data_IF_744526074421
#
_entry.id   IF_744526074421
#
_cell.length_a   1.000
_cell.length_b   1.000
_cell.length_c   1.000
_cell.angle_alpha   90.00
_cell.angle_beta   90.00
_cell.angle_gamma   90.00
#
_symmetry.space_group_name_H-M   'P 1'
#
loop_
_entity.id
_entity.type
_entity.pdbx_description
1 polymer ?
2 non-polymer ?
3 water ?
#
# COMPACT_ATOMS: atom_id res chain seq x y z
N UNK A 4 -16.35 14.26 14.39
CA UNK A 4 -15.47 15.27 15.06
C UNK A 4 -14.00 14.86 15.04
N UNK A 5 -13.11 15.86 15.07
CA UNK A 5 -11.67 15.61 15.11
C UNK A 5 -11.25 14.75 16.30
N UNK A 6 -11.98 14.86 17.41
CA UNK A 6 -11.59 14.16 18.64
C UNK A 6 -12.37 12.85 18.86
N UNK A 7 -13.06 12.39 17.82
CA UNK A 7 -13.86 11.19 17.92
C UNK A 7 -12.94 9.96 17.95
N UNK A 8 -13.50 8.85 18.40
CA UNK A 8 -12.86 7.53 18.29
C UNK A 8 -12.58 7.19 16.81
N UNK A 9 -13.55 7.50 15.94
CA UNK A 9 -13.39 7.21 14.52
C UNK A 9 -12.16 7.94 13.96
N UNK A 10 -12.02 9.22 14.28
CA UNK A 10 -10.89 9.98 13.76
C UNK A 10 -9.57 9.51 14.39
N UNK A 11 -9.58 9.33 15.71
CA UNK A 11 -8.36 8.96 16.43
C UNK A 11 -7.85 7.60 16.02
N UNK A 12 -8.74 6.63 15.87
CA UNK A 12 -8.33 5.30 15.43
C UNK A 12 -7.75 5.36 14.02
N UNK A 13 -8.43 6.09 13.12
CA UNK A 13 -7.92 6.26 11.75
C UNK A 13 -6.51 6.87 11.73
N UNK A 14 -6.27 7.91 12.53
CA UNK A 14 -4.95 8.56 12.62
C UNK A 14 -3.89 7.60 13.17
N UNK A 15 -4.21 7.01 14.31
CA UNK A 15 -3.27 6.19 15.07
C UNK A 15 -2.98 4.88 14.36
N UNK A 16 -4.02 4.20 13.90
CA UNK A 16 -3.79 2.94 13.23
C UNK A 16 -3.08 3.16 11.89
N UNK A 17 -3.29 4.31 11.23
CA UNK A 17 -2.54 4.58 10.00
C UNK A 17 -1.01 4.65 10.24
N UNK A 18 -0.61 5.33 11.31
CA UNK A 18 0.80 5.39 11.69
C UNK A 18 1.32 3.98 12.06
N UNK A 19 0.50 3.21 12.78
CA UNK A 19 0.88 1.85 13.19
C UNK A 19 1.12 0.96 11.95
N UNK A 20 0.16 1.01 11.02
CA UNK A 20 0.22 0.27 9.76
C UNK A 20 1.48 0.66 8.96
N UNK A 21 1.75 1.95 8.88
CA UNK A 21 2.93 2.45 8.17
C UNK A 21 4.22 1.73 8.63
N UNK A 22 4.37 1.56 9.94
CA UNK A 22 5.56 0.87 10.44
C UNK A 22 5.60 -0.62 10.05
N UNK A 23 4.45 -1.29 10.07
CA UNK A 23 4.40 -2.70 9.64
C UNK A 23 4.85 -2.82 8.17
N UNK A 24 4.33 -1.95 7.33
CA UNK A 24 4.73 -1.91 5.92
C UNK A 24 6.26 -1.74 5.80
N UNK A 25 6.82 -0.77 6.51
CA UNK A 25 8.26 -0.52 6.51
C UNK A 25 9.05 -1.76 6.98
N UNK A 26 8.62 -2.38 8.09
CA UNK A 26 9.26 -3.60 8.54
C UNK A 26 9.26 -4.68 7.47
N UNK A 27 8.16 -4.80 6.73
CA UNK A 27 8.02 -5.77 5.65
C UNK A 27 8.97 -5.51 4.48
N UNK A 28 9.13 -4.25 4.10
CA UNK A 28 10.12 -3.87 3.10
C UNK A 28 11.53 -4.24 3.54
N UNK A 29 11.83 -4.00 4.82
CA UNK A 29 13.18 -4.25 5.34
C UNK A 29 13.49 -5.75 5.33
N UNK A 30 12.60 -6.56 5.91
CA UNK A 30 12.87 -8.00 6.00
C UNK A 30 13.02 -8.65 4.60
N UNK A 31 12.25 -8.17 3.62
CA UNK A 31 12.29 -8.79 2.31
C UNK A 31 13.63 -8.57 1.63
N UNK A 32 14.36 -7.54 2.06
CA UNK A 32 15.68 -7.25 1.52
C UNK A 32 16.80 -7.97 2.29
N UNK A 33 16.45 -8.63 3.39
CA UNK A 33 17.47 -9.22 4.30
C UNK A 33 17.52 -10.75 4.26
N UNK A 34 16.53 -11.35 3.61
CA UNK A 34 16.46 -12.80 3.52
C UNK A 34 15.93 -13.27 2.17
N UNK A 35 16.31 -14.50 1.79
CA UNK A 35 15.75 -15.16 0.61
C UNK A 35 14.60 -16.09 0.97
N UNK A 36 14.26 -16.18 2.26
CA UNK A 36 13.27 -17.16 2.72
C UNK A 36 11.88 -16.91 2.13
N UNK A 37 11.34 -17.89 1.41
CA UNK A 37 10.06 -17.70 0.71
C UNK A 37 8.85 -17.48 1.64
N UNK A 38 8.76 -18.26 2.71
CA UNK A 38 7.63 -18.17 3.66
C UNK A 38 7.57 -16.82 4.32
N UNK A 39 8.70 -16.37 4.84
CA UNK A 39 8.76 -15.05 5.50
C UNK A 39 8.59 -13.92 4.48
N UNK A 40 9.23 -14.04 3.32
CA UNK A 40 9.03 -13.03 2.27
C UNK A 40 7.57 -12.93 1.83
N UNK A 41 6.87 -14.07 1.75
CA UNK A 41 5.45 -14.08 1.35
C UNK A 41 4.61 -13.45 2.43
N UNK A 42 4.87 -13.80 3.70
CA UNK A 42 4.13 -13.21 4.81
C UNK A 42 4.31 -11.70 4.80
N UNK A 43 5.57 -11.25 4.66
CA UNK A 43 5.89 -9.82 4.67
C UNK A 43 5.16 -9.10 3.52
N UNK A 44 5.10 -9.74 2.36
CA UNK A 44 4.39 -9.17 1.21
C UNK A 44 2.88 -9.04 1.53
N UNK A 45 2.28 -10.10 2.08
CA UNK A 45 0.87 -10.07 2.46
C UNK A 45 0.53 -9.01 3.51
N UNK A 46 1.36 -8.92 4.54
CA UNK A 46 1.17 -7.87 5.54
C UNK A 46 1.32 -6.47 4.93
N UNK A 47 2.37 -6.27 4.11
CA UNK A 47 2.55 -4.98 3.45
C UNK A 47 1.32 -4.61 2.61
N UNK A 48 0.85 -5.56 1.82
CA UNK A 48 -0.29 -5.32 0.93
C UNK A 48 -1.55 -4.95 1.70
N UNK A 49 -1.85 -5.74 2.73
CA UNK A 49 -3.07 -5.54 3.51
C UNK A 49 -3.00 -4.25 4.30
N UNK A 50 -1.88 -4.04 4.99
CA UNK A 50 -1.78 -2.87 5.87
C UNK A 50 -1.64 -1.55 5.10
N UNK A 51 -0.93 -1.55 3.97
CA UNK A 51 -0.89 -0.36 3.14
C UNK A 51 -2.29 -0.04 2.63
N UNK A 52 -3.03 -1.09 2.24
CA UNK A 52 -4.38 -0.88 1.69
C UNK A 52 -5.29 -0.29 2.78
N UNK A 53 -5.28 -0.92 3.96
CA UNK A 53 -6.09 -0.42 5.09
C UNK A 53 -5.68 0.99 5.52
N UNK A 54 -4.37 1.28 5.50
CA UNK A 54 -3.90 2.63 5.76
C UNK A 54 -4.51 3.62 4.76
N UNK A 55 -4.49 3.30 3.47
CA UNK A 55 -5.13 4.13 2.45
C UNK A 55 -6.63 4.34 2.72
N UNK A 56 -7.33 3.28 3.12
CA UNK A 56 -8.76 3.39 3.45
C UNK A 56 -8.99 4.43 4.55
N UNK A 57 -8.23 4.31 5.64
CA UNK A 57 -8.40 5.19 6.79
C UNK A 57 -7.99 6.65 6.51
N UNK A 58 -6.90 6.80 5.77
CA UNK A 58 -6.47 8.13 5.33
C UNK A 58 -7.53 8.74 4.39
N UNK A 59 -8.08 7.91 3.51
CA UNK A 59 -9.15 8.34 2.61
C UNK A 59 -10.39 8.79 3.36
N UNK A 60 -10.69 8.12 4.47
CA UNK A 60 -11.84 8.54 5.31
C UNK A 60 -11.56 9.89 5.93
N UNK A 61 -10.37 10.06 6.50
CA UNK A 61 -10.01 11.33 7.12
C UNK A 61 -10.10 12.46 6.09
N UNK A 62 -9.64 12.19 4.87
CA UNK A 62 -9.69 13.18 3.81
C UNK A 62 -11.14 13.53 3.45
N UNK A 63 -11.96 12.51 3.21
CA UNK A 63 -13.37 12.69 2.88
C UNK A 63 -14.11 13.47 3.99
N UNK A 64 -13.73 13.20 5.23
CA UNK A 64 -14.31 13.87 6.40
C UNK A 64 -13.71 15.26 6.67
N UNK A 65 -12.75 15.70 5.85
CA UNK A 65 -12.02 16.96 6.07
C UNK A 65 -11.39 17.07 7.47
N UNK A 66 -10.75 15.99 7.91
CA UNK A 66 -10.10 15.95 9.22
C UNK A 66 -8.59 15.83 9.03
N UNK A 67 -7.78 16.58 9.80
CA UNK A 67 -6.33 16.48 9.69
C UNK A 67 -5.83 15.04 9.91
N UNK A 68 -4.79 14.65 9.17
CA UNK A 68 -4.22 13.32 9.34
C UNK A 68 -3.32 13.27 10.58
N UNK A 69 -2.92 14.44 11.08
CA UNK A 69 -2.09 14.55 12.29
C UNK A 69 -2.82 15.38 13.35
N UNK A 70 -2.86 14.88 14.58
CA UNK A 70 -3.50 15.58 15.71
C UNK A 70 -2.46 16.09 16.72
N UNK A 71 -2.84 17.15 17.42
CA UNK A 71 -2.03 17.67 18.52
C UNK A 71 -2.12 16.75 19.72
N UNK A 72 -3.22 16.00 19.77
CA UNK A 72 -3.47 15.01 20.83
C UNK A 72 -2.43 13.89 20.78
N UNK A 73 -1.92 13.48 21.94
CA UNK A 73 -1.12 12.27 22.00
C UNK A 73 -1.89 11.08 21.42
N UNK A 74 -1.17 10.16 20.74
CA UNK A 74 -1.78 8.91 20.32
C UNK A 74 -2.52 8.23 21.47
N UNK A 75 -3.65 7.61 21.13
CA UNK A 75 -4.46 6.81 22.06
C UNK A 75 -5.30 7.65 23.00
N UNK A 76 -5.29 8.98 22.82
CA UNK A 76 -6.14 9.85 23.66
C UNK A 76 -7.62 9.44 23.52
N UNK A 77 -8.01 9.05 22.32
CA UNK A 77 -9.38 8.61 22.00
C UNK A 77 -9.79 7.34 22.75
N UNK A 78 -8.79 6.60 23.24
CA UNK A 78 -9.02 5.44 24.11
C UNK A 78 -8.88 5.77 25.61
N UNK A 79 -8.64 7.03 25.92
CA UNK A 79 -8.40 7.49 27.30
C UNK A 79 -7.05 7.06 27.84
N UNK A 80 -6.09 6.91 26.93
CA UNK A 80 -4.76 6.41 27.26
C UNK A 80 -3.62 7.28 26.74
N UNK A 81 -3.95 8.52 26.36
CA UNK A 81 -2.95 9.48 25.89
C UNK A 81 -1.96 9.88 26.97
N UNK A 92 2.95 4.02 20.93
CA UNK A 92 1.70 3.27 20.83
C UNK A 92 1.93 1.79 21.07
N UNK A 93 0.90 1.07 21.57
CA UNK A 93 1.05 -0.37 21.83
C UNK A 93 1.67 -1.14 20.64
N UNK A 94 2.73 -1.91 20.91
CA UNK A 94 3.34 -2.78 19.90
C UNK A 94 4.25 -2.13 18.88
N UNK A 95 4.33 -0.79 18.90
CA UNK A 95 5.25 -0.06 18.00
C UNK A 95 6.69 -0.46 18.26
N UNK A 96 7.44 -0.70 17.19
CA UNK A 96 8.88 -0.97 17.33
C UNK A 96 9.66 0.33 17.57
N UNK A 97 10.72 0.24 18.36
CA UNK A 97 11.56 1.43 18.58
C UNK A 97 12.47 1.66 17.36
N UNK A 98 12.98 2.89 17.24
CA UNK A 98 13.95 3.19 16.20
C UNK A 98 15.14 2.24 16.23
N UNK A 99 15.59 1.87 17.43
CA UNK A 99 16.75 0.97 17.58
C UNK A 99 16.42 -0.44 17.06
N UNK A 100 15.18 -0.87 17.31
CA UNK A 100 14.71 -2.18 16.82
C UNK A 100 14.65 -2.19 15.29
N UNK A 101 14.13 -1.10 14.72
CA UNK A 101 14.07 -0.98 13.24
C UNK A 101 15.47 -0.98 12.62
N UNK A 102 16.40 -0.28 13.25
CA UNK A 102 17.80 -0.28 12.82
C UNK A 102 18.39 -1.69 12.89
N UNK A 103 18.17 -2.38 14.01
CA UNK A 103 18.73 -3.71 14.23
C UNK A 103 18.24 -4.64 13.13
N UNK A 104 16.94 -4.59 12.84
CA UNK A 104 16.35 -5.46 11.81
C UNK A 104 17.11 -5.34 10.48
N UNK A 105 17.41 -4.10 10.11
CA UNK A 105 18.12 -3.78 8.89
C UNK A 105 19.55 -4.25 8.83
N UNK A 106 20.13 -4.61 9.99
CA UNK A 106 21.52 -5.12 10.08
C UNK A 106 21.61 -6.66 10.02
N UNK A 107 20.47 -7.34 10.22
CA UNK A 107 20.44 -8.81 10.26
C UNK A 107 20.29 -9.44 8.88
N UNK A 108 20.64 -10.72 8.76
CA UNK A 108 20.49 -11.44 7.50
C UNK A 108 19.93 -12.84 7.71
N UNK A 109 19.29 -13.36 6.67
CA UNK A 109 18.78 -14.73 6.65
C UNK A 109 17.93 -15.07 7.84
N UNK A 110 18.21 -16.20 8.48
CA UNK A 110 17.34 -16.69 9.53
C UNK A 110 17.24 -15.71 10.71
N UNK A 111 18.36 -15.07 11.05
CA UNK A 111 18.36 -14.12 12.16
C UNK A 111 17.41 -12.94 11.88
N UNK A 112 17.44 -12.44 10.64
CA UNK A 112 16.48 -11.39 10.22
C UNK A 112 15.03 -11.89 10.24
N UNK A 113 14.82 -13.12 9.77
CA UNK A 113 13.47 -13.73 9.80
C UNK A 113 12.93 -13.77 11.22
N UNK A 114 13.75 -14.30 12.14
CA UNK A 114 13.33 -14.44 13.54
C UNK A 114 13.02 -13.08 14.14
N UNK A 115 13.91 -12.14 13.91
CA UNK A 115 13.76 -10.81 14.52
C UNK A 115 12.51 -10.10 14.00
N UNK A 116 12.26 -10.23 12.70
CA UNK A 116 11.04 -9.71 12.05
C UNK A 116 9.80 -10.34 12.67
N UNK A 117 9.80 -11.67 12.78
CA UNK A 117 8.68 -12.38 13.36
C UNK A 117 8.42 -11.97 14.81
N UNK A 118 9.49 -11.73 15.56
CA UNK A 118 9.34 -11.28 16.96
C UNK A 118 8.76 -9.87 17.04
N UNK A 119 9.33 -8.96 16.25
CA UNK A 119 8.82 -7.59 16.19
C UNK A 119 7.38 -7.53 15.71
N UNK A 120 7.05 -8.31 14.69
CA UNK A 120 5.70 -8.24 14.12
C UNK A 120 4.68 -8.89 15.07
N UNK A 121 5.11 -9.91 15.81
CA UNK A 121 4.23 -10.51 16.81
C UNK A 121 3.80 -9.44 17.84
N UNK A 122 4.79 -8.71 18.35
CA UNK A 122 4.52 -7.64 19.30
C UNK A 122 3.67 -6.53 18.66
N UNK A 123 3.99 -6.21 17.41
CA UNK A 123 3.28 -5.19 16.65
C UNK A 123 1.81 -5.57 16.49
N UNK A 124 1.55 -6.80 16.07
CA UNK A 124 0.19 -7.35 15.97
C UNK A 124 -0.55 -7.32 17.31
N UNK A 125 0.14 -7.68 18.40
CA UNK A 125 -0.49 -7.65 19.73
C UNK A 125 -1.01 -6.26 20.08
N UNK A 126 -0.18 -5.24 19.83
CA UNK A 126 -0.54 -3.84 20.07
C UNK A 126 -1.71 -3.43 19.18
N UNK A 127 -1.64 -3.84 17.91
CA UNK A 127 -2.67 -3.60 16.90
C UNK A 127 -4.03 -4.14 17.30
N UNK A 128 -4.04 -5.36 17.81
CA UNK A 128 -5.27 -6.02 18.26
C UNK A 128 -5.91 -5.21 19.41
N UNK A 129 -5.07 -4.79 20.37
CA UNK A 129 -5.50 -3.94 21.47
C UNK A 129 -6.20 -2.66 20.96
N UNK A 130 -5.55 -1.99 20.02
CA UNK A 130 -6.11 -0.77 19.41
C UNK A 130 -7.39 -1.04 18.61
N UNK A 131 -7.40 -2.11 17.83
CA UNK A 131 -8.57 -2.45 17.01
C UNK A 131 -9.78 -2.77 17.92
N UNK A 132 -9.51 -3.49 19.00
CA UNK A 132 -10.52 -3.78 20.02
C UNK A 132 -11.11 -2.48 20.56
N UNK A 133 -10.25 -1.48 20.75
CA UNK A 133 -10.68 -0.16 21.21
C UNK A 133 -11.68 0.47 20.25
N UNK A 134 -11.41 0.36 18.95
CA UNK A 134 -12.32 0.86 17.93
C UNK A 134 -13.62 0.04 17.87
N UNK A 135 -13.53 -1.30 18.02
CA UNK A 135 -14.74 -2.12 18.03
C UNK A 135 -15.68 -1.62 19.16
N UNK A 136 -15.09 -1.26 20.30
CA UNK A 136 -15.85 -0.68 21.43
C UNK A 136 -16.36 0.75 21.20
N UNK A 137 -15.52 1.62 20.62
CA UNK A 137 -15.76 3.06 20.69
C UNK A 137 -16.13 3.73 19.35
N UNK A 138 -15.67 3.18 18.23
CA UNK A 138 -16.01 3.73 16.91
C UNK A 138 -17.51 3.70 16.65
N UNK A 139 -17.96 4.65 15.84
CA UNK A 139 -19.38 4.79 15.48
C UNK A 139 -19.64 4.57 13.98
N UNK A 140 -18.61 4.71 13.15
CA UNK A 140 -18.75 4.53 11.71
C UNK A 140 -18.68 3.03 11.35
N UNK A 141 -19.75 2.55 10.72
CA UNK A 141 -19.93 1.12 10.49
C UNK A 141 -18.77 0.46 9.76
N UNK A 142 -18.34 1.06 8.65
CA UNK A 142 -17.28 0.47 7.85
C UNK A 142 -15.94 0.41 8.63
N UNK A 143 -15.73 1.41 9.47
CA UNK A 143 -14.53 1.49 10.33
C UNK A 143 -14.55 0.46 11.46
N UNK A 144 -15.70 0.32 12.12
CA UNK A 144 -15.91 -0.73 13.13
C UNK A 144 -15.65 -2.12 12.54
N UNK A 145 -16.21 -2.38 11.36
CA UNK A 145 -16.06 -3.67 10.72
C UNK A 145 -14.61 -3.93 10.31
N UNK A 146 -13.94 -2.86 9.85
CA UNK A 146 -12.53 -2.97 9.51
C UNK A 146 -11.72 -3.37 10.73
N UNK A 147 -11.98 -2.69 11.84
CA UNK A 147 -11.30 -2.97 13.12
C UNK A 147 -11.54 -4.42 13.58
N UNK A 148 -12.80 -4.87 13.49
CA UNK A 148 -13.17 -6.24 13.86
C UNK A 148 -12.41 -7.28 13.01
N UNK A 149 -12.20 -6.95 11.74
CA UNK A 149 -11.46 -7.81 10.81
C UNK A 149 -9.98 -7.86 11.13
N UNK A 150 -9.45 -6.72 11.60
CA UNK A 150 -8.05 -6.66 12.05
C UNK A 150 -7.82 -7.53 13.26
N UNK A 151 -8.75 -7.55 14.21
CA UNK A 151 -8.62 -8.46 15.37
C UNK A 151 -8.43 -9.91 14.89
N UNK A 152 -9.32 -10.36 14.01
CA UNK A 152 -9.23 -11.73 13.46
C UNK A 152 -7.95 -11.98 12.68
N UNK A 153 -7.63 -11.09 11.73
CA UNK A 153 -6.49 -11.30 10.85
C UNK A 153 -5.16 -11.25 11.63
N UNK A 154 -5.04 -10.30 12.56
CA UNK A 154 -3.82 -10.19 13.34
C UNK A 154 -3.64 -11.35 14.30
N UNK A 155 -4.75 -11.78 14.93
CA UNK A 155 -4.69 -12.96 15.82
C UNK A 155 -4.32 -14.23 15.05
N UNK A 156 -4.88 -14.43 13.86
CA UNK A 156 -4.52 -15.54 12.97
C UNK A 156 -3.03 -15.47 12.59
N UNK A 157 -2.56 -14.28 12.26
CA UNK A 157 -1.14 -14.12 11.88
C UNK A 157 -0.19 -14.34 13.06
N UNK A 158 -0.60 -13.96 14.28
CA UNK A 158 0.23 -14.25 15.47
C UNK A 158 0.42 -15.77 15.62
N UNK A 159 -0.67 -16.53 15.46
CA UNK A 159 -0.58 -18.01 15.54
C UNK A 159 0.34 -18.58 14.47
N UNK A 160 0.22 -18.07 13.24
CA UNK A 160 1.10 -18.48 12.15
C UNK A 160 2.58 -18.17 12.46
N UNK A 161 2.83 -16.94 12.92
CA UNK A 161 4.21 -16.51 13.20
C UNK A 161 4.82 -17.30 14.35
N UNK A 162 3.97 -17.77 15.26
CA UNK A 162 4.44 -18.60 16.37
C UNK A 162 5.03 -19.91 15.82
N UNK A 163 4.33 -20.51 14.86
CA UNK A 163 4.83 -21.72 14.16
C UNK A 163 6.09 -21.41 13.34
N UNK A 164 6.11 -20.30 12.60
CA UNK A 164 7.31 -19.93 11.82
C UNK A 164 8.53 -19.73 12.76
N UNK A 165 8.29 -19.11 13.92
CA UNK A 165 9.35 -18.93 14.92
C UNK A 165 9.90 -20.28 15.41
N UNK A 166 9.00 -21.14 15.88
CA UNK A 166 9.42 -22.48 16.37
C UNK A 166 10.22 -23.24 15.30
N UNK A 167 9.72 -23.20 14.07
CA UNK A 167 10.39 -23.90 12.96
C UNK A 167 11.79 -23.33 12.67
N UNK A 168 12.02 -22.09 13.08
CA UNK A 168 13.32 -21.43 12.95
C UNK A 168 14.14 -21.49 14.25
N UNK A 169 13.71 -22.32 15.21
CA UNK A 169 14.47 -22.54 16.44
C UNK A 169 14.40 -21.39 17.41
N UNK A 170 13.31 -20.63 17.35
CA UNK A 170 13.13 -19.45 18.19
C UNK A 170 11.71 -19.36 18.74
N UNK A 171 11.43 -18.29 19.48
CA UNK A 171 10.11 -18.01 20.03
C UNK A 171 9.87 -16.50 20.08
N UNK A 172 8.68 -16.13 20.56
CA UNK A 172 8.27 -14.73 20.71
C UNK A 172 9.33 -13.99 21.53
N UNK A 173 9.52 -12.69 21.25
CA UNK A 173 10.49 -11.87 21.96
C UNK A 173 10.28 -11.90 23.46
N UNK A 174 11.39 -11.81 24.20
CA UNK A 174 11.38 -11.80 25.65
C UNK A 174 11.51 -10.38 26.20
N UNK A 175 10.45 -9.87 26.81
CA UNK A 175 10.47 -8.55 27.44
C UNK A 175 10.40 -8.74 28.94
N UNK B 4 -26.00 5.43 -7.92
CA UNK B 4 -24.67 6.12 -7.96
C UNK B 4 -23.54 5.15 -8.33
N UNK B 5 -23.89 3.90 -8.62
CA UNK B 5 -22.95 2.89 -9.09
C UNK B 5 -22.45 3.18 -10.51
N UNK B 6 -23.24 3.93 -11.28
CA UNK B 6 -22.90 4.26 -12.67
C UNK B 6 -22.10 5.54 -12.82
N UNK B 7 -21.93 6.25 -11.71
CA UNK B 7 -21.26 7.55 -11.70
C UNK B 7 -19.80 7.46 -12.17
N UNK B 8 -19.29 8.58 -12.68
CA UNK B 8 -17.86 8.69 -12.96
C UNK B 8 -17.06 8.49 -11.66
N UNK B 9 -17.59 8.97 -10.53
CA UNK B 9 -16.87 8.80 -9.25
C UNK B 9 -16.67 7.32 -8.89
N UNK B 10 -17.75 6.53 -8.94
CA UNK B 10 -17.66 5.10 -8.69
C UNK B 10 -16.79 4.40 -9.72
N UNK B 11 -17.00 4.72 -10.99
CA UNK B 11 -16.26 4.10 -12.11
C UNK B 11 -14.76 4.36 -11.99
N UNK B 12 -14.39 5.63 -11.78
CA UNK B 12 -12.99 5.96 -11.58
C UNK B 12 -12.38 5.19 -10.40
N UNK B 13 -13.07 5.18 -9.25
CA UNK B 13 -12.54 4.47 -8.07
C UNK B 13 -12.33 2.98 -8.35
N UNK B 14 -13.29 2.35 -9.03
CA UNK B 14 -13.15 0.93 -9.38
C UNK B 14 -11.99 0.68 -10.33
N UNK B 15 -11.97 1.43 -11.43
CA UNK B 15 -11.00 1.20 -12.50
C UNK B 15 -9.58 1.61 -12.12
N UNK B 16 -9.43 2.79 -11.52
CA UNK B 16 -8.10 3.25 -11.11
C UNK B 16 -7.53 2.34 -10.03
N UNK B 17 -8.41 1.78 -9.19
CA UNK B 17 -7.96 0.85 -8.16
C UNK B 17 -7.29 -0.38 -8.79
N UNK B 18 -7.94 -0.95 -9.79
CA UNK B 18 -7.37 -2.09 -10.52
C UNK B 18 -6.05 -1.69 -11.21
N UNK B 19 -6.04 -0.53 -11.86
CA UNK B 19 -4.86 -0.02 -12.55
C UNK B 19 -3.68 0.14 -11.57
N UNK B 20 -3.94 0.80 -10.44
CA UNK B 20 -2.96 0.94 -9.36
C UNK B 20 -2.43 -0.39 -8.85
N UNK B 21 -3.31 -1.37 -8.64
CA UNK B 21 -2.85 -2.69 -8.14
C UNK B 21 -1.75 -3.28 -9.06
N UNK B 22 -1.92 -3.14 -10.36
CA UNK B 22 -0.90 -3.67 -11.27
C UNK B 22 0.44 -2.91 -11.16
N UNK B 23 0.38 -1.60 -11.01
CA UNK B 23 1.60 -0.80 -10.86
C UNK B 23 2.36 -1.22 -9.60
N UNK B 24 1.61 -1.45 -8.53
CA UNK B 24 2.22 -1.94 -7.27
C UNK B 24 2.91 -3.29 -7.55
N UNK B 25 2.21 -4.21 -8.20
CA UNK B 25 2.81 -5.52 -8.51
C UNK B 25 4.08 -5.37 -9.36
N UNK B 26 4.03 -4.51 -10.37
CA UNK B 26 5.17 -4.33 -11.25
C UNK B 26 6.38 -3.80 -10.47
N UNK B 27 6.10 -2.94 -9.50
CA UNK B 27 7.14 -2.39 -8.63
C UNK B 27 7.78 -3.46 -7.72
N UNK B 28 6.96 -4.36 -7.19
CA UNK B 28 7.46 -5.52 -6.45
C UNK B 28 8.35 -6.38 -7.35
N UNK B 29 7.92 -6.60 -8.58
CA UNK B 29 8.70 -7.45 -9.50
C UNK B 29 10.08 -6.84 -9.76
N UNK B 30 10.14 -5.57 -10.16
CA UNK B 30 11.44 -4.96 -10.52
C UNK B 30 12.38 -4.94 -9.31
N UNK B 31 11.84 -4.73 -8.11
CA UNK B 31 12.68 -4.67 -6.92
C UNK B 31 13.37 -6.02 -6.66
N UNK B 32 12.73 -7.09 -7.13
CA UNK B 32 13.29 -8.46 -7.06
C UNK B 32 14.31 -8.77 -8.14
N UNK B 33 14.33 -7.97 -9.21
CA UNK B 33 15.10 -8.32 -10.41
C UNK B 33 16.39 -7.52 -10.61
N UNK B 34 16.56 -6.42 -9.87
CA UNK B 34 17.77 -5.61 -9.99
C UNK B 34 18.22 -5.16 -8.61
N UNK B 35 19.50 -4.86 -8.47
CA UNK B 35 20.06 -4.29 -7.26
C UNK B 35 20.28 -2.79 -7.38
N UNK B 36 19.94 -2.20 -8.53
CA UNK B 36 20.15 -0.78 -8.77
C UNK B 36 19.39 0.07 -7.76
N UNK B 37 20.11 0.80 -6.92
CA UNK B 37 19.45 1.61 -5.86
C UNK B 37 18.42 2.61 -6.39
N UNK B 38 18.74 3.29 -7.51
CA UNK B 38 17.88 4.38 -7.96
C UNK B 38 16.55 3.82 -8.46
N UNK B 39 16.60 2.78 -9.27
CA UNK B 39 15.35 2.20 -9.78
C UNK B 39 14.55 1.52 -8.66
N UNK B 40 15.23 0.84 -7.74
CA UNK B 40 14.52 0.28 -6.57
C UNK B 40 13.82 1.38 -5.72
N UNK B 41 14.46 2.54 -5.60
CA UNK B 41 13.85 3.68 -4.90
C UNK B 41 12.57 4.14 -5.60
N UNK B 42 12.68 4.32 -6.91
CA UNK B 42 11.54 4.73 -7.72
C UNK B 42 10.39 3.74 -7.54
N UNK B 43 10.70 2.46 -7.65
CA UNK B 43 9.69 1.41 -7.51
C UNK B 43 9.03 1.45 -6.12
N UNK B 44 9.83 1.67 -5.09
CA UNK B 44 9.29 1.81 -3.73
C UNK B 44 8.29 2.95 -3.69
N UNK B 45 8.69 4.10 -4.20
CA UNK B 45 7.85 5.30 -4.18
C UNK B 45 6.53 5.04 -4.89
N UNK B 46 6.59 4.47 -6.09
CA UNK B 46 5.39 4.19 -6.86
C UNK B 46 4.48 3.17 -6.13
N UNK B 47 5.06 2.08 -5.61
CA UNK B 47 4.29 1.07 -4.88
C UNK B 47 3.60 1.73 -3.68
N UNK B 48 4.35 2.55 -2.95
CA UNK B 48 3.81 3.19 -1.75
C UNK B 48 2.66 4.15 -2.09
N UNK B 49 2.89 5.00 -3.08
CA UNK B 49 1.88 5.99 -3.49
C UNK B 49 0.62 5.31 -4.02
N UNK B 50 0.83 4.40 -4.97
CA UNK B 50 -0.33 3.77 -5.61
C UNK B 50 -1.09 2.81 -4.64
N UNK B 51 -0.39 2.10 -3.75
CA UNK B 51 -1.07 1.26 -2.73
C UNK B 51 -1.93 2.16 -1.84
N UNK B 52 -1.38 3.31 -1.45
CA UNK B 52 -2.09 4.24 -0.58
C UNK B 52 -3.33 4.81 -1.28
N UNK B 53 -3.17 5.23 -2.53
CA UNK B 53 -4.26 5.84 -3.28
C UNK B 53 -5.36 4.82 -3.58
N UNK B 54 -4.95 3.61 -3.92
CA UNK B 54 -5.89 2.50 -4.09
C UNK B 54 -6.71 2.26 -2.82
N UNK B 55 -6.06 2.27 -1.65
CA UNK B 55 -6.79 2.11 -0.39
C UNK B 55 -7.81 3.23 -0.19
N UNK B 56 -7.41 4.47 -0.51
CA UNK B 56 -8.33 5.60 -0.39
C UNK B 56 -9.60 5.33 -1.20
N UNK B 57 -9.41 4.97 -2.47
CA UNK B 57 -10.54 4.81 -3.39
C UNK B 57 -11.41 3.62 -3.00
N UNK B 58 -10.79 2.51 -2.62
CA UNK B 58 -11.54 1.35 -2.14
C UNK B 58 -12.32 1.71 -0.87
N UNK B 59 -11.67 2.44 0.04
CA UNK B 59 -12.31 2.93 1.26
C UNK B 59 -13.55 3.77 0.94
N UNK B 60 -13.45 4.63 -0.07
CA UNK B 60 -14.62 5.43 -0.50
C UNK B 60 -15.77 4.55 -0.97
N UNK B 61 -15.48 3.59 -1.84
CA UNK B 61 -16.49 2.65 -2.33
C UNK B 61 -17.15 1.92 -1.15
N UNK B 62 -16.32 1.47 -0.22
CA UNK B 62 -16.83 0.75 0.95
C UNK B 62 -17.73 1.64 1.81
N UNK B 63 -17.29 2.87 2.09
CA UNK B 63 -18.11 3.80 2.87
C UNK B 63 -19.42 4.14 2.16
N UNK B 64 -19.35 4.29 0.84
CA UNK B 64 -20.53 4.56 0.01
C UNK B 64 -21.41 3.33 -0.24
N UNK B 65 -20.98 2.16 0.26
CA UNK B 65 -21.70 0.88 0.08
C UNK B 65 -21.88 0.52 -1.40
N UNK B 66 -20.86 0.80 -2.20
CA UNK B 66 -20.88 0.46 -3.62
C UNK B 66 -19.96 -0.70 -3.90
N UNK B 67 -20.36 -1.61 -4.82
CA UNK B 67 -19.51 -2.75 -5.17
C UNK B 67 -18.16 -2.32 -5.78
N UNK B 68 -17.11 -3.10 -5.54
CA UNK B 68 -15.79 -2.83 -6.11
C UNK B 68 -15.70 -3.31 -7.56
N UNK B 69 -16.68 -4.10 -7.98
CA UNK B 69 -16.75 -4.64 -9.35
C UNK B 69 -18.04 -4.17 -10.02
N UNK B 70 -17.96 -3.85 -11.31
CA UNK B 70 -19.13 -3.45 -12.10
C UNK B 70 -19.59 -4.58 -13.02
N UNK B 72 -20.89 -3.27 -16.14
CA UNK B 72 -20.22 -2.51 -17.18
C UNK B 72 -18.76 -2.93 -17.34
N UNK B 73 -18.28 -3.07 -18.59
CA UNK B 73 -16.85 -3.11 -18.85
C UNK B 73 -16.19 -1.89 -18.21
N UNK B 74 -14.88 -1.98 -17.87
CA UNK B 74 -14.21 -0.81 -17.33
C UNK B 74 -14.23 0.34 -18.32
N UNK B 75 -14.17 1.57 -17.80
CA UNK B 75 -13.96 2.78 -18.60
C UNK B 75 -15.23 3.26 -19.31
N UNK B 76 -16.33 2.52 -19.19
CA UNK B 76 -17.59 2.92 -19.83
C UNK B 76 -17.98 4.35 -19.41
N UNK B 77 -17.72 4.66 -18.13
CA UNK B 77 -18.06 5.96 -17.54
C UNK B 77 -17.40 7.16 -18.22
N UNK B 78 -16.27 6.97 -18.92
CA UNK B 78 -15.63 8.11 -19.57
C UNK B 78 -15.66 8.15 -21.10
N UNK B 79 -16.48 7.29 -21.68
CA UNK B 79 -16.88 7.44 -23.09
C UNK B 79 -15.74 7.44 -24.10
N UNK B 92 -7.61 -1.55 -20.04
CA UNK B 92 -7.65 -0.13 -19.76
C UNK B 92 -6.38 0.53 -20.28
N UNK B 93 -6.43 1.86 -20.53
CA UNK B 93 -5.27 2.57 -21.06
C UNK B 93 -3.99 2.32 -20.23
N UNK B 94 -2.92 1.92 -20.93
CA UNK B 94 -1.60 1.75 -20.28
C UNK B 94 -1.37 0.47 -19.49
N UNK B 95 -2.39 -0.38 -19.39
CA UNK B 95 -2.26 -1.63 -18.66
C UNK B 95 -1.42 -2.68 -19.35
N UNK B 96 -0.48 -3.25 -18.60
CA UNK B 96 0.40 -4.28 -19.14
C UNK B 96 -0.39 -5.57 -19.25
N UNK B 97 -0.02 -6.37 -20.24
CA UNK B 97 -0.67 -7.66 -20.41
C UNK B 97 0.01 -8.64 -19.46
N UNK B 98 -0.61 -9.81 -19.26
CA UNK B 98 -0.03 -10.87 -18.45
C UNK B 98 1.36 -11.24 -19.00
N UNK B 99 1.48 -11.37 -20.32
CA UNK B 99 2.75 -11.70 -20.97
C UNK B 99 3.87 -10.69 -20.67
N UNK B 100 3.51 -9.41 -20.68
CA UNK B 100 4.47 -8.33 -20.39
C UNK B 100 4.92 -8.41 -18.94
N UNK B 101 3.97 -8.67 -18.04
CA UNK B 101 4.33 -8.82 -16.62
C UNK B 101 5.28 -10.00 -16.44
N UNK B 102 5.00 -11.10 -17.15
CA UNK B 102 5.87 -12.28 -17.09
C UNK B 102 7.27 -11.99 -17.65
N UNK B 103 7.29 -11.32 -18.79
CA UNK B 103 8.56 -10.88 -19.38
C UNK B 103 9.41 -10.10 -18.38
N UNK B 104 8.82 -9.09 -17.74
CA UNK B 104 9.55 -8.30 -16.73
C UNK B 104 10.20 -9.20 -15.67
N UNK B 105 9.44 -10.19 -15.21
CA UNK B 105 9.91 -11.12 -14.17
C UNK B 105 11.05 -12.06 -14.60
N UNK B 106 11.35 -12.08 -15.90
CA UNK B 106 12.48 -12.88 -16.41
C UNK B 106 13.78 -12.09 -16.54
N UNK B 107 13.67 -10.76 -16.51
CA UNK B 107 14.80 -9.89 -16.81
C UNK B 107 15.63 -9.63 -15.55
N UNK B 108 16.90 -9.26 -15.75
CA UNK B 108 17.84 -8.97 -14.67
C UNK B 108 18.47 -7.60 -14.84
N UNK B 109 18.87 -7.01 -13.71
CA UNK B 109 19.68 -5.80 -13.72
C UNK B 109 19.21 -4.70 -14.66
N UNK B 110 20.13 -4.23 -15.50
CA UNK B 110 19.87 -3.08 -16.37
C UNK B 110 18.72 -3.31 -17.36
N UNK B 111 18.60 -4.54 -17.86
CA UNK B 111 17.49 -4.88 -18.77
C UNK B 111 16.14 -4.83 -18.06
N UNK B 112 16.09 -5.37 -16.84
CA UNK B 112 14.89 -5.25 -15.99
C UNK B 112 14.56 -3.77 -15.68
N UNK B 113 15.58 -2.98 -15.34
CA UNK B 113 15.39 -1.55 -15.07
C UNK B 113 14.74 -0.87 -16.29
N UNK B 114 15.35 -1.06 -17.47
CA UNK B 114 14.85 -0.42 -18.69
C UNK B 114 13.41 -0.83 -19.00
N UNK B 115 13.14 -2.13 -18.93
CA UNK B 115 11.82 -2.62 -19.31
C UNK B 115 10.75 -2.13 -18.29
N UNK B 116 11.09 -2.14 -17.01
CA UNK B 116 10.22 -1.55 -15.97
C UNK B 116 9.92 -0.07 -16.28
N UNK B 117 10.96 0.70 -16.60
CA UNK B 117 10.78 2.11 -16.90
C UNK B 117 9.91 2.32 -18.15
N UNK B 118 10.07 1.46 -19.15
CA UNK B 118 9.27 1.59 -20.37
C UNK B 118 7.81 1.22 -20.11
N UNK B 119 7.60 0.10 -19.41
CA UNK B 119 6.24 -0.34 -19.07
C UNK B 119 5.53 0.67 -18.17
N UNK B 120 6.24 1.19 -17.16
CA UNK B 120 5.60 2.09 -16.22
C UNK B 120 5.30 3.45 -16.88
N UNK B 121 6.16 3.87 -17.82
CA UNK B 121 5.90 5.10 -18.58
C UNK B 121 4.56 4.98 -19.33
N UNK B 122 4.36 3.87 -20.04
CA UNK B 122 3.08 3.59 -20.70
C UNK B 122 1.92 3.51 -19.70
N UNK B 123 2.17 2.84 -18.58
CA UNK B 123 1.18 2.67 -17.53
C UNK B 123 0.75 4.05 -16.98
N UNK B 124 1.73 4.91 -16.65
CA UNK B 124 1.46 6.28 -16.19
C UNK B 124 0.72 7.12 -17.24
N UNK B 125 1.11 7.02 -18.51
CA UNK B 125 0.40 7.75 -19.59
C UNK B 125 -1.10 7.40 -19.60
N UNK B 126 -1.40 6.10 -19.48
CA UNK B 126 -2.78 5.63 -19.43
C UNK B 126 -3.50 6.13 -18.19
N UNK B 127 -2.80 6.06 -17.05
CA UNK B 127 -3.35 6.51 -15.77
C UNK B 127 -3.67 8.00 -15.80
N UNK B 128 -2.80 8.79 -16.43
CA UNK B 128 -3.04 10.24 -16.60
C UNK B 128 -4.34 10.48 -17.40
N UNK B 129 -4.49 9.79 -18.53
CA UNK B 129 -5.72 9.88 -19.34
C UNK B 129 -6.97 9.60 -18.47
N UNK B 130 -6.93 8.51 -17.72
CA UNK B 130 -8.04 8.17 -16.82
C UNK B 130 -8.29 9.23 -15.78
N UNK B 131 -7.21 9.68 -15.12
CA UNK B 131 -7.32 10.71 -14.11
C UNK B 131 -7.94 12.02 -14.68
N UNK B 132 -7.54 12.38 -15.90
CA UNK B 132 -8.15 13.54 -16.58
C UNK B 132 -9.67 13.35 -16.75
N UNK B 133 -10.12 12.12 -17.06
CA UNK B 133 -11.55 11.83 -17.13
C UNK B 133 -12.25 12.14 -15.82
N UNK B 134 -11.64 11.76 -14.70
CA UNK B 134 -12.19 12.08 -13.39
C UNK B 134 -12.14 13.58 -13.08
N UNK B 135 -11.05 14.25 -13.47
CA UNK B 135 -11.02 15.71 -13.34
C UNK B 135 -12.23 16.37 -14.03
N UNK B 136 -12.58 15.85 -15.21
CA UNK B 136 -13.66 16.40 -16.04
C UNK B 136 -15.07 15.86 -15.73
N UNK B 137 -15.17 14.78 -14.95
CA UNK B 137 -16.47 14.15 -14.69
C UNK B 137 -16.83 13.86 -13.21
N UNK B 138 -15.83 13.71 -12.36
CA UNK B 138 -16.10 13.36 -10.96
C UNK B 138 -16.80 14.50 -10.23
N UNK B 139 -17.76 14.15 -9.38
CA UNK B 139 -18.53 15.14 -8.61
C UNK B 139 -18.13 15.25 -7.15
N UNK B 140 -17.37 14.26 -6.66
CA UNK B 140 -16.99 14.22 -5.26
C UNK B 140 -15.69 14.98 -5.11
N UNK B 141 -15.72 16.02 -4.28
CA UNK B 141 -14.56 16.93 -4.15
C UNK B 141 -13.21 16.29 -3.91
N UNK B 142 -13.13 15.43 -2.89
CA UNK B 142 -11.84 14.80 -2.57
C UNK B 142 -11.39 13.86 -3.68
N UNK B 143 -12.34 13.28 -4.42
CA UNK B 143 -11.97 12.40 -5.52
C UNK B 143 -11.45 13.18 -6.71
N UNK B 144 -12.14 14.27 -7.05
CA UNK B 144 -11.66 15.18 -8.07
C UNK B 144 -10.26 15.70 -7.73
N UNK B 145 -10.06 16.13 -6.48
CA UNK B 145 -8.76 16.60 -6.00
C UNK B 145 -7.69 15.53 -6.19
N UNK B 146 -8.01 14.30 -5.79
CA UNK B 146 -7.04 13.20 -5.88
C UNK B 146 -6.65 13.01 -7.35
N UNK B 147 -7.65 12.94 -8.22
CA UNK B 147 -7.39 12.82 -9.66
C UNK B 147 -6.51 13.95 -10.25
N UNK B 148 -6.83 15.20 -9.92
CA UNK B 148 -6.01 16.35 -10.35
C UNK B 148 -4.55 16.16 -9.94
N UNK B 149 -4.37 15.75 -8.68
CA UNK B 149 -3.06 15.49 -8.13
C UNK B 149 -2.34 14.36 -8.84
N UNK B 150 -3.08 13.31 -9.22
CA UNK B 150 -2.50 12.19 -9.96
C UNK B 150 -2.00 12.63 -11.34
N UNK B 151 -2.76 13.48 -12.01
CA UNK B 151 -2.31 14.01 -13.32
C UNK B 151 -0.92 14.60 -13.15
N UNK B 152 -0.78 15.47 -12.16
CA UNK B 152 0.50 16.17 -11.96
C UNK B 152 1.62 15.24 -11.54
N UNK B 153 1.34 14.40 -10.55
CA UNK B 153 2.39 13.54 -10.02
C UNK B 153 2.84 12.50 -11.04
N UNK B 154 1.89 11.88 -11.73
CA UNK B 154 2.23 10.86 -12.72
C UNK B 154 2.95 11.46 -13.92
N UNK B 155 2.54 12.66 -14.32
CA UNK B 155 3.30 13.41 -15.36
C UNK B 155 4.74 13.70 -14.96
N UNK B 156 4.94 14.14 -13.71
CA UNK B 156 6.27 14.40 -13.18
C UNK B 156 7.08 13.13 -13.14
N UNK B 157 6.45 12.04 -12.71
CA UNK B 157 7.16 10.77 -12.65
C UNK B 157 7.57 10.26 -14.03
N UNK B 158 6.74 10.50 -15.05
CA UNK B 158 7.08 10.17 -16.42
C UNK B 158 8.37 10.91 -16.81
N UNK B 159 8.44 12.19 -16.48
CA UNK B 159 9.64 13.00 -16.78
C UNK B 159 10.88 12.44 -16.07
N UNK B 160 10.73 12.12 -14.79
CA UNK B 160 11.82 11.51 -14.02
C UNK B 160 12.28 10.18 -14.61
N UNK B 161 11.33 9.35 -15.02
CA UNK B 161 11.67 8.07 -15.65
C UNK B 161 12.38 8.23 -17.00
N UNK B 162 12.05 9.29 -17.75
CA UNK B 162 12.73 9.58 -19.02
C UNK B 162 14.22 9.78 -18.78
N UNK B 163 14.58 10.56 -17.76
CA UNK B 163 15.98 10.73 -17.33
C UNK B 163 16.64 9.40 -16.94
N UNK B 164 15.93 8.55 -16.21
CA UNK B 164 16.47 7.27 -15.80
C UNK B 164 16.70 6.36 -17.02
N UNK B 165 15.79 6.39 -17.97
CA UNK B 165 15.96 5.69 -19.24
C UNK B 165 17.22 6.18 -19.99
N UNK B 166 17.36 7.50 -20.09
CA UNK B 166 18.53 8.13 -20.75
C UNK B 166 19.84 7.71 -20.09
N UNK B 167 19.89 7.76 -18.75
CA UNK B 167 21.09 7.33 -18.00
C UNK B 167 21.47 5.89 -18.37
N UNK B 168 20.47 5.06 -18.66
CA UNK B 168 20.64 3.64 -18.97
C UNK B 168 20.78 3.36 -20.48
N UNK B 169 20.94 4.42 -21.26
CA UNK B 169 21.10 4.33 -22.71
C UNK B 169 19.87 3.83 -23.43
N UNK B 170 18.70 4.10 -22.87
CA UNK B 170 17.46 3.68 -23.48
C UNK B 170 16.50 4.85 -23.65
N UNK B 171 15.39 4.55 -24.32
CA UNK B 171 14.34 5.50 -24.53
C UNK B 171 13.02 4.81 -24.20
N UNK B 172 11.92 5.57 -24.29
CA UNK B 172 10.59 5.03 -24.17
C UNK B 172 10.47 3.84 -25.12
N UNK B 173 9.77 2.80 -24.69
CA UNK B 173 9.62 1.61 -25.54
C UNK B 173 8.94 1.87 -26.90
N UNK B 174 9.22 1.00 -27.87
CA UNK B 174 8.45 0.96 -29.11
C UNK B 174 6.98 0.79 -28.73
N UNK B 175 6.08 1.43 -29.46
CA UNK B 175 4.66 1.29 -29.19
C UNK B 175 4.10 0.00 -29.76
N UNK B 176 3.76 -0.94 -28.88
CA UNK B 176 3.29 -2.28 -29.26
C UNK B 176 1.75 -2.41 -29.26
N UNK B 177 1.05 -1.35 -28.83
CA UNK B 177 -0.41 -1.40 -28.69
C UNK B 177 -1.05 -0.15 -29.24
X LIG C 1 2.89 -1.09 -1.33
X LIG C 1 4.13 -0.68 -0.76
X LIG C 1 2.19 -2.00 -0.32
X LIG C 1 2.58 -3.34 -0.56
X LIG D 1 12.17 -21.71 1.85
X LIG D 1 12.44 -20.57 0.99
X LIG D 1 10.75 -21.71 2.41
X LIG D 1 10.47 -20.46 3.09
#
# INVERSE_FOLDING_TARGET
>A
XSLAADSADAGFARDMSVHHQQAVEMSYIVRDRTDDEEVRRLAYDIAQTQANQRGMMIGWLDLWALPKVSSDPPMTWMGMGDAPSAGEGSLMPGMATDAEMKKLGTLDGKQAEVYYLQLMTEHHRGGVHMAKGCVERCTVGVEKRLARGMVESQESEIRLMADLLAERGAKEGHHHHHH
>B
XSLAADSADAGFARDMSVHHQQAVEMSYIVRDRTDDEEVRRLAYDIAQTQANQRGMMIGWLDLWALPKVSSDPPMTWMGXGDAPSAGEGSLMPGMATDAEMKKLGTLDGKQAEVYYLQLMTEHHRGGVHMAKGCVERCTVGVEKRLARGMVESQESEIRLMADLLAERGAKEGHHHHHH
>C hetero
1 EDO C1 O1 C2 O2
>D hetero
1 EDO C1 O1 C2 O2
#
